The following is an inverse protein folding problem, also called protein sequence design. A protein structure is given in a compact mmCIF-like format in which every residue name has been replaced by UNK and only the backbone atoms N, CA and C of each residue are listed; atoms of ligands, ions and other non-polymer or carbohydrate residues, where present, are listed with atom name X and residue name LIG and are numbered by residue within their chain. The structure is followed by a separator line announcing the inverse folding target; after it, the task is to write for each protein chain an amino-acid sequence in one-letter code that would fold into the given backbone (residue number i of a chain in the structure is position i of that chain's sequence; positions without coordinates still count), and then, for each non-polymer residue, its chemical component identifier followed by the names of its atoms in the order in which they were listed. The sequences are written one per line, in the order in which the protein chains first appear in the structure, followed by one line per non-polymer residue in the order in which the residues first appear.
data_IF_407545934059
#
_entry.id   IF_407545934059
#
_cell.length_a   1.000
_cell.length_b   1.000
_cell.length_c   1.000
_cell.angle_alpha   90.00
_cell.angle_beta   90.00
_cell.angle_gamma   90.00
#
_symmetry.space_group_name_H-M   'P 1'
#
loop_
_entity.id
_entity.type
_entity.pdbx_description
1 polymer ?
#
# COMPACT_ATOMS: atom_id res chain seq x y z
N UNK A 1 23.39 -23.80 -8.04
CA UNK A 1 22.39 -22.04 -8.02
C UNK A 1 22.25 -21.72 -6.60
N UNK A 2 23.23 -21.05 -6.24
CA UNK A 2 23.71 -19.90 -4.91
C UNK A 2 21.86 -19.12 -5.34
N UNK A 3 21.15 -18.85 -4.47
CA UNK A 3 20.32 -18.07 -4.78
C UNK A 3 20.54 -16.57 -3.46
N UNK A 4 21.32 -15.59 -4.14
CA UNK A 4 21.76 -14.91 -3.14
C UNK A 4 20.60 -13.90 -2.37
N UNK A 5 20.69 -14.06 -1.14
CA UNK A 5 19.04 -13.55 -0.58
C UNK A 5 19.88 -12.33 -0.13
N UNK A 6 19.58 -10.93 -0.68
CA UNK A 6 19.28 -9.81 -0.44
C UNK A 6 19.34 -9.80 1.16
N UNK A 7 20.61 -9.12 1.99
CA UNK A 7 20.00 -8.61 3.78
C UNK A 7 19.16 -7.33 3.31
N UNK A 8 17.65 -7.68 4.03
CA UNK A 8 17.05 -6.29 4.47
C UNK A 8 17.73 -6.44 5.55
N UNK A 9 18.53 -5.16 5.99
CA UNK A 9 18.98 -4.80 7.07
C UNK A 9 20.15 -3.58 6.77
N UNK A 10 19.58 -2.19 6.45
CA UNK A 10 20.78 -1.58 6.72
C UNK A 10 21.16 -1.01 8.56
N UNK A 11 22.17 -1.87 8.48
CA UNK A 11 23.24 -1.48 9.84
C UNK A 11 23.53 -0.40 9.62
N UNK A 12 23.04 0.46 10.62
CA UNK A 12 23.52 1.60 10.95
C UNK A 12 25.27 0.98 11.85
N UNK A 13 26.31 2.03 11.18
CA UNK A 13 27.48 2.39 12.35
C UNK A 13 27.14 2.79 13.02
N UNK A 14 27.36 2.54 14.48
CA UNK A 14 27.50 3.06 15.59
C UNK A 14 27.45 1.82 16.96
N UNK A 15 28.71 1.56 17.41
CA UNK A 15 29.18 2.36 18.27
C UNK A 15 29.01 1.82 19.80
N UNK A 16 29.71 0.80 20.91
CA UNK A 16 29.97 0.69 21.77
C UNK A 16 28.35 0.51 22.79
N UNK A 17 28.65 -1.02 23.21
CA UNK A 17 27.38 -1.15 24.78
C UNK A 17 27.40 -0.22 25.13
N UNK A 18 26.47 0.52 26.10
CA UNK A 18 26.24 0.97 27.04
C UNK A 18 24.86 2.23 27.22
N UNK A 19 23.24 2.04 27.43
CA UNK A 19 22.54 2.63 27.84
C UNK A 19 21.65 2.95 25.96
N UNK A 20 20.38 2.00 26.39
CA UNK A 20 19.88 1.63 25.38
C UNK A 20 18.99 3.19 25.33
N UNK A 21 19.30 4.35 24.29
CA UNK A 21 18.66 4.93 23.92
C UNK A 21 17.14 4.63 22.87
N UNK A 22 16.22 4.70 23.62
CA UNK A 22 15.05 5.03 22.88
C UNK A 22 14.06 6.08 22.05
N UNK A 23 14.88 5.53 21.13
CA UNK A 23 14.24 7.01 20.25
C UNK A 23 13.22 6.54 19.06
N UNK A 24 12.05 7.86 20.02
CA UNK A 24 10.66 7.95 18.89
C UNK A 24 10.81 8.06 17.71
N UNK A 25 10.72 6.95 16.82
CA UNK A 25 10.37 7.65 15.15
C UNK A 25 8.67 7.83 14.98
N UNK A 26 8.82 8.92 14.18
CA UNK A 26 7.51 9.27 14.14
C UNK A 26 6.80 8.60 13.03
N UNK A 27 5.74 8.37 12.72
CA UNK A 27 4.88 7.60 11.99
C UNK A 27 5.26 8.38 10.94
N UNK A 28 5.41 7.35 10.00
CA UNK A 28 5.45 7.96 7.94
C UNK A 28 3.98 8.54 7.69
N UNK A 29 4.34 9.74 7.42
CA UNK A 29 3.09 10.01 6.53
C UNK A 29 2.06 9.48 5.76
N UNK A 30 0.96 9.47 5.69
CA UNK A 30 0.27 8.88 4.45
C UNK A 30 0.90 9.24 2.90
N UNK A 31 0.97 7.63 2.26
CA UNK A 31 1.68 7.37 1.18
C UNK A 31 2.87 7.56 1.52
N UNK A 32 3.76 7.77 2.54
CA UNK A 32 5.28 7.58 2.19
C UNK A 32 5.86 6.05 2.29
N UNK A 33 7.01 6.44 1.84
CA UNK A 33 7.66 4.71 1.27
C UNK A 33 6.77 3.90 0.50
N UNK A 34 6.45 3.13 1.30
CA UNK A 34 5.64 1.56 0.97
C UNK A 34 4.16 2.42 0.60
N UNK A 35 3.49 3.09 0.79
CA UNK A 35 2.38 3.68 0.45
C UNK A 35 2.53 4.43 -1.22
N UNK A 36 3.20 5.40 -1.07
CA UNK A 36 3.52 5.40 -2.49
C UNK A 36 3.94 4.08 -3.65
N UNK A 37 4.92 3.46 -3.16
CA UNK A 37 5.55 2.25 -4.00
C UNK A 37 3.69 1.88 -4.47
N UNK A 38 2.93 1.34 -3.60
CA UNK A 38 1.93 0.44 -4.15
C UNK A 38 1.12 1.31 -4.30
N UNK A 39 0.42 2.00 -4.40
CA UNK A 39 -0.16 3.69 -5.11
C UNK A 39 0.35 3.98 -6.67
N UNK A 40 1.81 3.91 -6.85
CA UNK A 40 2.35 3.60 -7.95
C UNK A 40 2.42 2.33 -9.11
N UNK A 41 2.07 1.19 -8.31
CA UNK A 41 1.93 -0.11 -9.04
C UNK A 41 0.69 -0.18 -8.96
N UNK A 42 -0.42 0.30 -8.80
CA UNK A 42 -1.92 -0.01 -8.19
C UNK A 42 -2.88 1.07 -8.81
N UNK A 43 -2.29 1.99 -9.64
CA UNK A 43 -2.73 3.10 -9.76
C UNK A 43 -4.00 2.78 -10.45
N UNK A 44 -5.08 3.11 -10.25
CA UNK A 44 -6.01 2.52 -11.61
C UNK A 44 -5.83 3.21 -13.02
N UNK A 45 -5.62 2.56 -14.14
CA UNK A 45 -6.03 3.20 -14.63
C UNK A 45 -6.86 4.30 -15.52
N UNK A 46 -6.77 5.19 -16.62
CA UNK A 46 -7.82 6.61 -15.90
C UNK A 46 -8.64 5.98 -17.23
N UNK A 47 -8.66 4.99 -18.01
CA UNK A 47 -9.38 4.22 -18.55
C UNK A 47 -10.61 4.00 -17.93
N UNK A 48 -11.86 4.30 -18.19
CA UNK A 48 -12.90 4.46 -17.46
C UNK A 48 -13.54 2.58 -16.92
N UNK A 49 -14.49 2.79 -15.83
CA UNK A 49 -15.01 1.52 -15.07
C UNK A 49 -15.47 0.81 -16.03
N UNK A 50 -14.86 -0.60 -16.59
CA UNK A 50 -15.16 -1.52 -17.70
C UNK A 50 -16.82 -1.67 -17.15
N UNK A 51 -17.56 -1.81 -19.25
CA UNK A 51 -18.77 -2.01 -19.40
C UNK A 51 -19.47 -2.84 -18.50
N UNK A 52 -18.80 -3.84 -18.19
CA UNK A 52 -19.57 -4.84 -17.72
C UNK A 52 -20.15 -4.21 -15.97
N UNK A 53 -19.00 -4.07 -15.23
CA UNK A 53 -18.60 -3.62 -13.87
C UNK A 53 -20.24 -2.46 -14.00
N UNK A 54 -20.02 -1.74 -14.93
CA UNK A 54 -21.11 -0.56 -15.12
C UNK A 54 -22.43 -1.40 -15.55
N UNK A 55 -22.47 -2.44 -15.73
CA UNK A 55 -23.79 -2.61 -15.98
C UNK A 55 -24.26 -3.76 -14.77
N UNK A 56 -23.46 -4.35 -14.12
CA UNK A 56 -23.89 -4.95 -13.37
C UNK A 56 -24.24 -3.90 -12.13
N UNK A 57 -23.32 -2.66 -11.69
CA UNK A 57 -24.26 -1.42 -10.56
C UNK A 57 -24.77 -1.02 -11.29
N UNK A 58 -25.58 -0.36 -12.14
CA UNK A 58 -26.56 -0.14 -12.94
C UNK A 58 -27.92 -1.14 -12.40
N UNK A 59 -27.68 -2.66 -12.58
CA UNK A 59 -28.45 -3.72 -11.68
C UNK A 59 -29.13 -3.73 -10.50
N UNK A 60 -27.41 -3.58 -9.44
CA UNK A 60 -28.19 -3.38 -8.43
C UNK A 60 -29.00 -1.98 -7.85
N UNK A 61 -28.18 -0.81 -8.63
CA UNK A 61 -29.10 0.08 -7.93
C UNK A 61 -31.03 0.34 -8.61
N UNK A 62 -30.84 -0.55 -9.78
CA UNK A 62 -32.43 -0.63 -9.76
C UNK A 62 -33.20 -2.12 -9.25
N UNK A 63 -32.54 -3.06 -8.52
CA UNK A 63 -32.77 -3.76 -7.71
C UNK A 63 -33.15 -2.84 -6.05
N UNK A 64 -31.87 -2.02 -5.66
CA UNK A 64 -32.45 -1.59 -4.38
C UNK A 64 -33.76 -0.05 -4.81
N UNK A 65 -33.81 -0.26 -5.53
CA UNK A 65 -35.37 1.28 -5.91
C UNK A 65 -36.89 0.30 -5.81
N UNK A 66 -36.80 -1.10 -5.82
CA UNK A 66 -37.84 -2.10 -5.77
C UNK A 66 -38.17 -2.23 -4.48
N UNK A 67 -37.46 -2.26 -3.98
CA UNK A 67 -37.63 -2.15 -2.10
C UNK A 67 -38.70 -1.29 -1.19
N UNK A 68 -39.39 -0.22 -1.63
CA UNK A 68 -39.94 0.31 -1.19
C UNK A 68 -41.19 0.27 -1.81
#
# INVERSE_FOLDING_TARGET
MEMQRKSSGRSAPGRKSGDGRIVTVALPLPYEGLGNALRSTYTPQRDGLPDDIAALLARLDRGNSVSD
#
